data_IF_683782840236
#
_entry.id   IF_683782840236
#
_cell.length_a   1.000
_cell.length_b   1.000
_cell.length_c   1.000
_cell.angle_alpha   90.00
_cell.angle_beta   90.00
_cell.angle_gamma   90.00
#
_symmetry.space_group_name_H-M   'P 1'
#
loop_
_entity.id
_entity.type
_entity.pdbx_description
1 polymer ?
#
# COMPACT_ATOMS: atom_id res chain seq x y z
N UNK A 1 14.26 19.47 -30.36
CA UNK A 1 15.14 19.44 -28.49
C UNK A 1 14.63 18.32 -27.94
N UNK A 2 15.44 17.32 -27.31
CA UNK A 2 14.95 16.36 -26.38
C UNK A 2 15.16 17.30 -24.53
N UNK A 3 14.01 17.05 -24.06
CA UNK A 3 13.83 16.99 -23.05
C UNK A 3 13.05 16.50 -21.85
N UNK A 4 13.85 16.23 -20.54
CA UNK A 4 13.34 15.13 -19.28
C UNK A 4 12.40 16.37 -18.56
N UNK A 5 11.23 16.03 -18.86
CA UNK A 5 10.05 16.65 -17.82
C UNK A 5 10.55 16.31 -15.86
N UNK A 6 10.51 17.27 -15.44
CA UNK A 6 10.63 17.46 -13.97
C UNK A 6 9.18 17.23 -13.20
N UNK A 7 8.02 17.75 -14.26
CA UNK A 7 6.82 17.68 -13.66
C UNK A 7 5.59 17.05 -14.87
N UNK A 8 4.65 16.79 -14.51
CA UNK A 8 3.62 16.12 -15.40
C UNK A 8 3.05 17.85 -15.92
N UNK A 9 3.22 17.81 -17.09
CA UNK A 9 2.76 19.15 -18.32
C UNK A 9 1.12 18.66 -19.06
N UNK A 10 0.52 19.35 -19.13
CA UNK A 10 -0.82 19.23 -19.65
C UNK A 10 0.06 19.17 -21.31
N UNK A 11 -0.78 18.06 -21.98
CA UNK A 11 -0.41 18.09 -23.32
C UNK A 11 0.89 17.77 -23.80
N UNK A 12 1.93 17.21 -22.95
CA UNK A 12 3.05 17.47 -23.48
C UNK A 12 3.48 15.78 -22.95
N UNK A 13 3.47 15.43 -21.36
CA UNK A 13 3.75 14.26 -21.00
C UNK A 13 3.53 14.41 -19.32
N UNK A 14 4.11 12.99 -18.93
CA UNK A 14 4.42 12.94 -17.23
C UNK A 14 5.80 12.94 -16.93
N UNK A 15 6.07 13.36 -15.46
CA UNK A 15 7.47 13.76 -14.66
C UNK A 15 8.26 12.09 -15.20
N UNK A 16 9.29 12.74 -15.37
CA UNK A 16 10.02 11.78 -15.83
C UNK A 16 10.22 11.34 -17.66
N UNK A 17 9.58 11.89 -18.01
CA UNK A 17 9.34 11.40 -19.85
C UNK A 17 10.50 11.83 -20.89
N UNK A 18 11.22 11.32 -21.48
CA UNK A 18 11.95 12.09 -22.47
C UNK A 18 11.02 12.50 -23.28
N UNK A 19 10.88 13.87 -23.80
CA UNK A 19 9.60 14.42 -24.82
C UNK A 19 11.09 15.26 -25.80
N UNK A 20 10.26 15.37 -27.18
CA UNK A 20 10.81 16.34 -28.26
C UNK A 20 10.02 17.34 -28.05
N UNK A 21 10.59 17.97 -28.48
CA UNK A 21 9.80 20.04 -28.22
C UNK A 21 10.58 20.87 -29.00
N UNK A 22 10.12 21.28 -29.57
CA UNK A 22 10.39 22.99 -30.21
C UNK A 22 11.63 23.75 -29.02
N UNK A 23 13.24 24.07 -29.76
CA UNK A 23 13.71 24.65 -28.88
C UNK A 23 13.30 25.94 -28.28
N UNK A 24 12.52 27.10 -28.60
CA UNK A 24 11.86 27.98 -27.85
C UNK A 24 10.99 27.15 -27.14
N UNK A 25 10.09 26.40 -27.01
CA UNK A 25 9.44 26.23 -26.25
C UNK A 25 10.01 25.65 -24.84
N UNK A 26 11.35 24.74 -25.12
CA UNK A 26 12.32 24.50 -24.25
C UNK A 26 13.13 25.45 -23.66
N UNK A 27 13.92 25.81 -24.50
CA UNK A 27 14.73 27.38 -23.62
C UNK A 27 13.76 28.80 -23.41
N UNK A 28 12.48 28.68 -23.61
CA UNK A 28 12.01 30.15 -23.13
C UNK A 28 11.17 29.90 -21.89
N UNK A 29 10.23 28.73 -21.78
CA UNK A 29 9.29 27.89 -21.00
C UNK A 29 9.69 27.02 -20.50
N UNK A 30 10.04 26.06 -20.45
CA UNK A 30 10.06 24.32 -19.78
C UNK A 30 11.42 24.59 -19.36
N UNK A 31 12.58 24.88 -19.53
CA UNK A 31 13.40 25.12 -18.88
C UNK A 31 14.07 26.06 -17.69
N UNK A 32 13.47 27.20 -17.82
CA UNK A 32 13.55 27.98 -16.91
C UNK A 32 12.48 28.67 -15.78
N UNK A 33 11.63 28.10 -16.07
CA UNK A 33 10.09 27.60 -15.29
C UNK A 33 10.68 26.07 -14.31
N UNK A 34 11.72 25.88 -14.78
CA UNK A 34 12.37 24.48 -13.98
C UNK A 34 11.21 23.05 -14.33
N UNK A 35 10.39 23.50 -15.51
CA UNK A 35 9.62 22.00 -15.82
C UNK A 35 10.33 20.68 -16.11
N UNK A 36 11.16 21.40 -16.96
CA UNK A 36 12.07 20.44 -17.56
C UNK A 36 13.38 20.47 -17.98
N UNK A 37 14.64 19.39 -18.30
CA UNK A 37 15.74 20.04 -18.45
C UNK A 37 16.55 18.87 -19.50
N UNK A 38 17.60 19.75 -20.03
CA UNK A 38 18.23 19.15 -21.23
C UNK A 38 18.49 17.51 -21.30
N UNK A 39 17.89 16.66 -22.50
CA UNK A 39 18.03 14.88 -22.36
C UNK A 39 19.53 14.73 -22.40
N UNK A 40 20.39 14.83 -21.91
CA UNK A 40 21.66 15.07 -22.32
C UNK A 40 22.08 13.28 -22.34
N UNK A 41 22.91 12.52 -22.78
CA UNK A 41 23.60 11.15 -22.84
C UNK A 41 23.51 10.90 -21.31
N UNK A 42 24.07 11.55 -20.50
CA UNK A 42 24.15 11.44 -19.16
C UNK A 42 22.87 11.40 -18.22
N UNK A 43 21.89 12.53 -18.72
CA UNK A 43 20.63 12.58 -18.03
C UNK A 43 20.10 11.74 -18.50
N UNK A 44 20.09 10.92 -19.84
CA UNK A 44 18.88 9.92 -19.75
C UNK A 44 19.36 8.99 -19.59
N UNK A 45 20.49 8.41 -19.32
CA UNK A 45 21.58 6.82 -18.55
C UNK A 45 21.18 7.01 -16.92
N UNK A 46 21.42 8.47 -15.90
CA UNK A 46 20.64 8.46 -14.47
C UNK A 46 19.17 8.28 -14.71
N UNK A 47 18.40 8.55 -15.34
CA UNK A 47 17.18 8.52 -15.56
C UNK A 47 16.55 7.20 -15.42
N UNK A 48 17.25 6.32 -16.24
CA UNK A 48 17.19 4.94 -16.50
C UNK A 48 17.55 4.20 -15.18
N UNK A 49 18.66 4.54 -14.72
CA UNK A 49 19.20 3.91 -13.54
C UNK A 49 18.63 4.12 -12.35
N UNK A 50 18.09 5.48 -12.27
CA UNK A 50 16.93 6.03 -10.95
C UNK A 50 15.84 5.29 -11.16
N UNK A 51 15.44 4.86 -12.46
CA UNK A 51 13.75 4.43 -12.78
C UNK A 51 14.02 2.52 -12.42
N UNK A 52 15.28 2.32 -12.52
CA UNK A 52 15.55 0.78 -12.37
C UNK A 52 15.44 0.50 -10.68
N UNK A 53 16.25 1.56 -10.59
CA UNK A 53 16.46 1.38 -8.96
C UNK A 53 14.71 1.84 -8.11
N UNK A 54 14.22 2.43 -8.95
CA UNK A 54 12.73 2.65 -7.79
C UNK A 54 11.82 1.50 -8.66
N UNK A 55 11.83 0.85 -9.65
CA UNK A 55 11.18 -0.61 -10.26
C UNK A 55 11.83 -1.63 -8.94
N UNK A 56 13.16 -1.86 -8.74
CA UNK A 56 13.42 -2.34 -8.07
C UNK A 56 13.38 -2.69 -6.49
N UNK A 57 12.89 -1.35 -5.97
CA UNK A 57 12.74 -0.91 -4.63
C UNK A 57 11.48 -0.80 -4.07
N UNK A 58 10.45 -0.99 -5.71
CA UNK A 58 8.63 -1.16 -5.49
C UNK A 58 8.43 -2.72 -5.34
N UNK A 59 9.01 -3.49 -6.01
CA UNK A 59 9.30 -5.02 -6.33
C UNK A 59 9.81 -5.28 -4.92
N UNK A 60 10.73 -5.11 -4.70
CA UNK A 60 11.26 -5.60 -3.13
C UNK A 60 10.21 -5.07 -2.16
N UNK A 61 9.30 -4.63 -2.51
CA UNK A 61 7.94 -3.92 -1.13
C UNK A 61 7.32 -4.77 -1.36
N UNK A 62 6.71 -5.08 -2.98
CA UNK A 62 5.65 -5.92 -3.08
C UNK A 62 5.94 -7.29 -2.50
N UNK A 63 7.17 -7.50 -3.09
CA UNK A 63 7.62 -9.14 -2.75
C UNK A 63 7.35 -9.64 -1.47
N UNK A 64 8.43 -8.22 -0.20
CA UNK A 64 7.90 -8.19 1.10
C UNK A 64 6.71 -8.66 2.18
N UNK A 65 5.72 -7.54 0.98
CA UNK A 65 4.42 -7.85 1.48
C UNK A 65 3.43 -8.80 1.22
N UNK A 66 4.12 -9.76 -0.07
CA UNK A 66 3.40 -10.71 -0.46
C UNK A 66 4.09 -12.19 0.47
N UNK A 67 5.35 -12.00 0.89
CA UNK A 67 5.46 -13.38 1.69
C UNK A 67 5.08 -12.71 3.18
N UNK A 68 4.63 -11.56 3.64
CA UNK A 68 4.03 -11.57 4.82
C UNK A 68 2.35 -11.69 4.34
N UNK A 69 1.81 -11.62 3.54
CA UNK A 69 0.69 -12.06 3.51
C UNK A 69 0.22 -13.56 3.06
N UNK A 70 1.63 -14.06 2.73
CA UNK A 70 1.04 -15.36 2.49
C UNK A 70 1.59 -16.15 4.36
N UNK A 71 2.59 -15.82 5.15
CA UNK A 71 2.68 -16.27 6.18
C UNK A 71 1.50 -16.14 7.29
N UNK A 72 0.29 -14.96 6.85
CA UNK A 72 -0.87 -14.72 7.66
C UNK A 72 -1.88 -15.27 7.05
N UNK A 73 -1.97 -16.18 6.25
CA UNK A 73 -3.13 -16.58 5.39
C UNK A 73 -3.46 -17.84 6.64
N UNK A 74 -2.16 -18.99 6.58
CA UNK A 74 -2.33 -19.54 7.84
C UNK A 74 -3.01 -19.75 8.96
N UNK A 75 -2.98 -18.14 9.20
CA UNK A 75 -3.20 -18.03 10.97
C UNK A 75 -4.53 -17.51 10.77
N UNK A 76 -5.46 -18.53 12.04
CA UNK A 76 -6.32 -18.57 12.47
C UNK A 76 -6.95 -17.83 14.02
N UNK A 77 -7.18 -16.58 13.90
CA UNK A 77 -7.40 -16.16 14.89
C UNK A 77 -8.84 -16.30 15.97
N UNK A 78 -8.19 -16.46 17.43
CA UNK A 78 -9.53 -16.80 18.45
C UNK A 78 -9.59 -14.97 19.42
N UNK A 79 -10.61 -14.91 19.52
CA UNK A 79 -11.14 -13.47 19.85
C UNK A 79 -11.70 -14.06 21.23
N UNK A 80 -11.14 -13.46 22.68
CA UNK A 80 -12.63 -13.29 23.71
C UNK A 80 -13.63 -12.34 23.60
N UNK A 81 -14.45 -12.62 23.51
CA UNK A 81 -15.05 -11.48 24.00
C UNK A 81 -16.57 -12.04 24.83
N UNK A 82 -16.19 -10.91 25.94
CA UNK A 82 -17.61 -10.62 27.02
C UNK A 82 -19.33 -10.81 26.32
N UNK A 83 -19.67 -11.94 27.17
CA UNK A 83 -20.96 -11.98 26.18
C UNK A 83 -22.25 -12.06 27.04
N UNK A 84 -23.28 -11.97 26.68
CA UNK A 84 -24.70 -12.05 27.40
C UNK A 84 -24.77 -13.46 26.89
N UNK A 85 -25.99 -13.87 27.95
CA UNK A 85 -26.29 -15.24 28.01
C UNK A 85 -27.08 -15.88 26.69
N UNK A 86 -27.02 -14.78 25.86
CA UNK A 86 -28.14 -15.29 24.69
C UNK A 86 -27.38 -15.32 23.44
N UNK A 87 -25.95 -14.76 23.54
CA UNK A 87 -24.75 -15.45 22.57
C UNK A 87 -24.16 -13.65 21.92
N UNK A 88 -24.69 -12.38 22.23
CA UNK A 88 -24.55 -11.42 22.11
C UNK A 88 -23.62 -10.72 22.78
N UNK A 89 -22.18 -10.04 22.06
CA UNK A 89 -21.23 -9.45 22.89
C UNK A 89 -21.53 -8.30 23.45
N UNK A 90 -21.33 -7.86 24.47
CA UNK A 90 -21.26 -6.78 25.34
C UNK A 90 -20.29 -5.83 24.67
N UNK A 91 -20.93 -5.31 23.43
CA UNK A 91 -19.87 -4.51 22.57
C UNK A 91 -20.21 -4.69 21.23
N UNK A 92 -18.98 -4.48 20.65
CA UNK A 92 -18.46 -4.92 19.17
C UNK A 92 -16.92 -5.08 19.04
N UNK A 93 -16.34 -6.55 18.97
CA UNK A 93 -15.12 -6.43 18.22
C UNK A 93 -13.92 -5.66 17.37
N UNK A 94 -13.17 -4.91 17.79
CA UNK A 94 -12.51 -3.51 16.73
C UNK A 94 -11.74 -4.17 16.12
N UNK A 95 -11.21 -3.56 15.35
CA UNK A 95 -10.09 -3.48 14.33
C UNK A 95 -8.24 -3.68 15.77
N UNK A 96 -8.58 -2.91 17.07
CA UNK A 96 -7.79 -2.90 17.94
C UNK A 96 -7.48 -4.15 18.62
N UNK A 97 -8.72 -5.18 18.95
CA UNK A 97 -8.49 -6.10 19.30
C UNK A 97 -8.41 -7.34 18.63
N UNK A 98 -8.20 -7.47 16.90
CA UNK A 98 -7.97 -8.23 15.70
C UNK A 98 -5.93 -8.09 16.12
N UNK A 99 -5.94 -6.84 15.94
CA UNK A 99 -4.25 -6.22 15.77
C UNK A 99 -3.80 -6.58 17.07
N UNK A 100 -3.80 -6.92 18.45
CA UNK A 100 -3.63 -7.47 19.45
C UNK A 100 -3.42 -8.43 19.36
N UNK A 101 -4.16 -9.42 18.75
CA UNK A 101 -4.55 -10.90 18.40
C UNK A 101 -3.32 -11.53 17.58
N UNK A 102 -3.23 -10.30 16.41
CA UNK A 102 -2.05 -10.52 15.45
C UNK A 102 -0.47 -10.57 16.39
N UNK A 103 -0.43 -9.53 16.90
CA UNK A 103 0.47 -8.79 17.55
C UNK A 103 1.15 -10.28 18.33
N UNK A 104 0.31 -10.82 18.87
CA UNK A 104 0.31 -12.15 20.53
C UNK A 104 1.29 -13.60 19.59
N UNK A 105 0.52 -13.00 17.87
CA UNK A 105 1.47 -14.34 16.97
C UNK A 105 2.32 -14.18 16.44
N UNK A 106 2.89 -12.43 16.28
CA UNK A 106 3.94 -11.81 15.51
C UNK A 106 4.21 -11.32 14.82
N UNK A 107 2.61 -11.00 14.70
CA UNK A 107 2.65 -10.17 13.31
C UNK A 107 2.53 -8.58 14.22
N UNK A 108 2.98 -7.42 13.77
CA UNK A 108 2.80 -5.85 14.10
C UNK A 108 2.00 -5.36 12.47
N UNK A 109 1.23 -5.31 12.95
CA UNK A 109 -0.24 -5.03 11.87
C UNK A 109 -0.49 -3.63 12.66
N UNK A 110 -0.81 -2.26 11.90
CA UNK A 110 -1.42 -1.48 12.23
C UNK A 110 -2.92 -1.47 12.36
N UNK A 111 -3.63 -0.75 13.29
CA UNK A 111 -5.42 -1.27 13.22
C UNK A 111 -6.32 -0.56 11.65
N UNK A 112 -5.40 0.48 11.51
CA UNK A 112 -5.15 0.78 10.18
C UNK A 112 -5.69 0.46 8.74
N UNK A 113 -5.27 -0.40 8.87
CA UNK A 113 -4.61 -1.32 7.74
C UNK A 113 -5.73 -2.20 7.84
N UNK A 114 -6.38 -2.65 8.55
CA UNK A 114 -7.25 -4.04 9.17
C UNK A 114 -8.62 -3.64 8.32
N UNK A 115 -9.64 -4.05 8.04
CA UNK A 115 -10.89 -3.88 7.87
C UNK A 115 -11.82 -4.56 7.79
N UNK A 116 -12.77 -4.15 8.86
CA UNK A 116 -13.80 -5.99 9.02
C UNK A 116 -15.08 -5.44 8.43
N UNK A 117 -16.04 -6.07 7.60
CA UNK A 117 -17.07 -5.98 7.42
C UNK A 117 -18.04 -5.75 7.84
N UNK A 118 -18.05 -4.89 8.59
CA UNK A 118 -19.09 -4.48 9.60
C UNK A 118 -18.85 -4.63 11.09
N UNK A 119 -19.94 -4.49 11.98
CA UNK A 119 -19.90 -4.69 13.40
C UNK A 119 -20.36 -6.06 13.59
N UNK A 120 -18.95 -6.28 14.66
CA UNK A 120 -19.56 -8.01 15.42
C UNK A 120 -19.83 -7.91 16.57
N UNK A 121 -21.31 -8.25 16.46
CA UNK A 121 -22.08 -8.07 17.98
C UNK A 121 -22.42 -9.50 18.74
N UNK A 122 -21.77 -10.39 17.85
CA UNK A 122 -22.21 -12.19 18.28
C UNK A 122 -21.07 -13.03 17.79
N UNK A 123 -21.29 -13.61 18.87
CA UNK A 123 -20.30 -14.95 18.61
C UNK A 123 -20.00 -15.67 17.44
N UNK A 124 -19.24 -16.01 16.92
CA UNK A 124 -19.09 -16.79 15.62
C UNK A 124 -17.95 -16.38 14.84
N UNK A 125 -17.64 -17.46 13.95
CA UNK A 125 -17.00 -17.09 12.34
C UNK A 125 -16.88 -15.76 11.65
N UNK A 126 -15.57 -15.15 11.52
CA UNK A 126 -15.80 -13.32 10.91
C UNK A 126 -14.37 -13.30 10.06
N UNK A 127 -14.54 -12.65 9.07
CA UNK A 127 -13.19 -12.32 8.36
C UNK A 127 -12.82 -11.58 8.53
N UNK A 128 -11.63 -10.60 8.35
CA UNK A 128 -10.97 -9.59 8.94
C UNK A 128 -10.27 -9.60 7.55
N UNK A 129 -9.83 -8.42 6.80
CA UNK A 129 -9.18 -8.10 5.52
C UNK A 129 -8.25 -6.71 5.91
N UNK A 130 -6.87 -7.48 5.69
CA UNK A 130 -5.71 -6.58 6.09
C UNK A 130 -4.81 -6.18 4.96
N UNK A 131 -5.13 -5.09 4.56
CA UNK A 131 -4.66 -4.11 3.63
C UNK A 131 -3.12 -4.00 3.92
N UNK A 132 -1.88 -4.98 3.63
CA UNK A 132 -0.78 -4.97 3.56
C UNK A 132 0.02 -3.68 2.40
N UNK A 133 -0.43 -3.67 1.17
CA UNK A 133 0.73 -2.69 0.07
C UNK A 133 -0.81 -2.94 -0.67
N UNK A 134 -1.20 -1.47 -1.39
CA UNK A 134 -1.62 -1.29 -2.45
C UNK A 134 -2.32 -2.24 -3.31
N UNK A 135 -1.61 -3.32 -3.36
CA UNK A 135 -2.04 -4.52 -4.47
C UNK A 135 -2.29 -6.01 -3.37
N UNK A 136 -1.45 -5.55 -2.31
CA UNK A 136 -1.47 -7.06 -1.70
C UNK A 136 -2.75 -6.94 -0.04
N UNK A 137 -4.20 -7.83 -0.13
CA UNK A 137 -4.04 -8.19 0.62
C UNK A 137 -4.95 -9.44 0.99
N UNK A 138 -5.05 -9.62 2.53
CA UNK A 138 -4.97 -11.03 3.40
C UNK A 138 -6.41 -11.27 4.02
N UNK A 139 -7.17 -11.95 3.61
CA UNK A 139 -8.56 -12.59 4.07
C UNK A 139 -7.65 -13.19 5.46
N UNK A 140 -7.82 -13.05 7.14
CA UNK A 140 -7.71 -13.68 7.79
C UNK A 140 -8.86 -14.08 8.58
N UNK A 141 -9.47 -15.23 9.01
CA UNK A 141 -10.60 -15.80 9.46
C UNK A 141 -9.96 -15.70 11.13
N UNK A 142 -11.19 -15.02 11.88
CA UNK A 142 -11.08 -15.31 13.01
C UNK A 142 -12.42 -15.96 13.94
N UNK A 143 -12.27 -16.65 14.64
CA UNK A 143 -13.70 -17.02 15.13
C UNK A 143 -13.78 -16.14 17.02
N UNK A 144 -14.93 -15.83 17.36
CA UNK A 144 -14.97 -14.66 18.60
C UNK A 144 -15.88 -16.21 19.57
N UNK A 145 -15.36 -16.28 20.56
CA UNK A 145 -15.93 -16.74 22.03
C UNK A 145 -15.62 -15.88 22.73
N UNK A 146 -17.02 -17.05 23.57
CA UNK A 146 -17.67 -16.31 25.03
C UNK A 146 -16.36 -16.25 26.13
N UNK A 147 -15.91 -15.71 26.75
CA UNK A 147 -15.52 -15.06 27.62
C UNK A 147 -16.13 -15.23 28.89
#
# INVERSE_FOLDING_TARGET
MEVILKEDVPNLGYKDDIVNVKDGYARNYLIPQGKAYIATESAKKMLAENQKQRAHKLQQLKAEAQDMADKMRDVSLTIGAKTSSTGTIFGSVTNIQIADALKEKGFEIDRKIIVIKGPVKEVGNYTAVVKLHKEVTVEIPFEVISE
#
